data_IF_018498249605
#
_entry.id   IF_018498249605
#
_cell.length_a   1.000
_cell.length_b   1.000
_cell.length_c   1.000
_cell.angle_alpha   90.00
_cell.angle_beta   90.00
_cell.angle_gamma   90.00
#
_symmetry.space_group_name_H-M   'P 1'
#
loop_
_entity.id
_entity.type
_entity.pdbx_description
1 polymer ?
#
# COMPACT_ATOMS: atom_id res chain seq x y z
N UNK A 1 2.08 -16.97 -13.44
CA UNK A 1 3.02 -16.59 -13.83
C UNK A 1 5.03 -15.96 -12.92
N UNK A 2 5.48 -16.65 -13.83
CA UNK A 2 6.94 -15.88 -12.37
C UNK A 2 8.07 -15.16 -14.07
N UNK A 3 8.32 -14.12 -13.98
CA UNK A 3 9.39 -13.48 -14.34
C UNK A 3 10.95 -14.22 -14.20
N UNK A 4 11.50 -14.13 -15.30
CA UNK A 4 12.62 -14.44 -15.69
C UNK A 4 12.65 -16.53 -15.65
N UNK A 5 11.24 -17.30 -15.46
CA UNK A 5 11.39 -18.65 -16.33
C UNK A 5 10.74 -18.74 -17.46
N UNK A 6 11.59 -18.66 -18.36
CA UNK A 6 11.81 -18.32 -20.16
C UNK A 6 11.34 -19.64 -20.68
N UNK A 7 10.17 -20.08 -20.13
CA UNK A 7 9.52 -21.38 -21.04
C UNK A 7 8.29 -21.52 -21.40
N UNK A 8 6.99 -21.11 -22.28
CA UNK A 8 6.23 -21.83 -22.34
C UNK A 8 5.01 -22.33 -21.66
N UNK A 9 5.75 -23.43 -20.83
CA UNK A 9 5.22 -24.09 -20.08
C UNK A 9 5.55 -24.16 -18.66
N UNK A 10 4.83 -25.21 -17.43
CA UNK A 10 5.10 -24.88 -16.37
C UNK A 10 6.35 -25.70 -15.83
N UNK A 11 7.15 -25.12 -14.89
CA UNK A 11 8.32 -25.86 -14.29
C UNK A 11 8.06 -25.36 -12.87
N UNK A 12 9.17 -27.12 -12.10
CA UNK A 12 9.05 -27.03 -10.77
C UNK A 12 10.43 -26.83 -10.45
N UNK A 13 10.17 -25.56 -9.36
CA UNK A 13 10.71 -24.64 -9.25
C UNK A 13 11.10 -24.64 -7.70
N UNK A 14 12.32 -24.61 -6.92
CA UNK A 14 12.77 -24.40 -5.19
C UNK A 14 12.65 -22.85 -5.00
N UNK A 15 10.97 -23.01 -4.37
CA UNK A 15 11.02 -21.24 -3.88
C UNK A 15 11.44 -20.86 -2.36
N UNK A 16 11.98 -20.06 -2.15
CA UNK A 16 12.28 -19.42 -0.91
C UNK A 16 11.23 -18.64 -0.27
N UNK A 17 11.40 -17.38 1.22
CA UNK A 17 11.03 -16.42 1.30
C UNK A 17 11.16 -15.45 0.14
N UNK A 18 10.23 -14.57 0.05
CA UNK A 18 10.28 -13.26 -0.81
C UNK A 18 10.28 -13.78 -2.01
N UNK A 19 10.06 -15.12 -3.07
CA UNK A 19 9.67 -14.97 -4.22
C UNK A 19 8.64 -15.33 -4.46
N UNK A 20 8.34 -14.35 -5.56
CA UNK A 20 6.46 -14.42 -6.25
C UNK A 20 6.17 -16.28 -6.02
N UNK A 21 5.16 -15.90 -5.88
CA UNK A 21 3.89 -17.46 -6.19
C UNK A 21 4.35 -18.64 -4.72
N UNK A 22 5.14 -18.17 -3.91
CA UNK A 22 5.38 -18.35 -2.49
C UNK A 22 5.33 -17.76 -1.64
N UNK A 23 4.29 -18.18 -0.31
CA UNK A 23 4.78 -17.68 0.92
C UNK A 23 5.17 -18.77 1.62
N UNK A 24 6.07 -19.35 2.62
CA UNK A 24 6.86 -19.97 3.23
C UNK A 24 5.50 -19.98 4.96
N UNK A 25 5.58 -21.29 5.15
CA UNK A 25 4.77 -21.09 6.96
C UNK A 25 5.64 -21.63 7.68
N UNK A 26 6.93 -21.87 7.43
CA UNK A 26 7.72 -22.26 8.82
C UNK A 26 9.69 -21.14 8.15
N UNK A 27 9.92 -20.61 9.10
CA UNK A 27 10.98 -19.78 8.91
C UNK A 27 11.78 -20.49 8.19
N UNK A 28 13.16 -20.46 7.19
CA UNK A 28 13.66 -21.40 6.58
C UNK A 28 13.07 -22.14 5.39
N UNK A 29 12.48 -22.32 5.45
CA UNK A 29 11.04 -23.57 4.54
C UNK A 29 11.34 -23.31 3.00
N UNK A 30 12.32 -23.81 2.43
CA UNK A 30 12.50 -23.81 0.91
C UNK A 30 11.16 -25.16 0.18
N UNK A 31 10.66 -24.88 -0.71
CA UNK A 31 9.45 -25.62 -1.53
C UNK A 31 9.70 -25.87 -2.75
N UNK A 32 9.48 -26.99 -3.48
CA UNK A 32 9.35 -26.92 -4.86
C UNK A 32 7.87 -27.34 -5.39
N UNK A 33 7.72 -26.03 -6.25
CA UNK A 33 6.67 -25.58 -6.82
C UNK A 33 6.42 -25.42 -8.40
N UNK A 34 5.18 -25.84 -8.96
CA UNK A 34 5.31 -25.49 -10.04
C UNK A 34 4.67 -24.18 -10.33
N UNK A 35 5.25 -23.83 -11.62
CA UNK A 35 5.13 -22.68 -11.81
C UNK A 35 4.74 -22.14 -13.29
N UNK A 36 4.04 -21.47 -14.04
CA UNK A 36 4.19 -20.72 -15.44
C UNK A 36 5.28 -20.14 -15.89
N UNK A 37 5.95 -20.20 -16.44
CA UNK A 37 7.11 -19.27 -17.54
C UNK A 37 6.65 -18.07 -17.66
N UNK A 38 7.26 -17.00 -18.18
CA UNK A 38 6.96 -15.80 -18.02
C UNK A 38 6.37 -15.48 -19.94
N UNK A 39 6.67 -16.62 -20.98
CA UNK A 39 6.52 -16.47 -22.07
C UNK A 39 5.08 -17.07 -22.50
N UNK A 40 3.78 -15.82 -23.02
CA UNK A 40 2.75 -15.98 -23.25
C UNK A 40 2.25 -16.69 -24.08
N UNK A 41 1.70 -17.90 -23.50
CA UNK A 41 0.75 -18.75 -24.84
C UNK A 41 -0.38 -19.41 -24.64
N UNK A 42 -1.60 -19.65 -26.01
CA UNK A 42 -3.05 -19.64 -25.85
C UNK A 42 -3.61 -20.67 -24.85
N UNK A 43 -2.65 -21.22 -24.15
CA UNK A 43 -3.31 -22.04 -22.85
C UNK A 43 -3.29 -21.26 -21.52
N UNK A 44 -3.53 -19.71 -21.65
CA UNK A 44 -3.87 -18.65 -20.22
C UNK A 44 -5.15 -18.62 -20.15
N UNK A 45 -5.56 -18.63 -18.78
CA UNK A 45 -6.99 -18.18 -18.86
C UNK A 45 -7.36 -16.69 -18.79
N UNK A 46 -6.30 -16.05 -18.39
CA UNK A 46 -6.71 -14.34 -17.82
C UNK A 46 -4.86 -13.81 -17.59
N UNK A 47 -4.93 -12.93 -18.12
CA UNK A 47 -3.84 -11.81 -18.54
C UNK A 47 -4.00 -10.33 -17.97
N UNK A 48 -2.98 -9.90 -16.87
CA UNK A 48 -3.26 -8.97 -16.12
C UNK A 48 -2.12 -8.07 -17.15
N UNK A 49 -3.48 -6.79 -17.50
CA UNK A 49 -2.17 -5.89 -18.06
C UNK A 49 -2.59 -4.43 -17.41
N UNK A 50 -1.57 -3.69 -17.74
CA UNK A 50 -0.94 -2.00 -16.77
C UNK A 50 -1.14 -1.36 -17.98
N UNK A 51 -2.06 -0.20 -18.02
CA UNK A 51 -2.18 0.95 -19.32
C UNK A 51 -1.15 1.86 -18.64
N UNK A 52 -0.03 2.06 -19.46
CA UNK A 52 0.60 3.03 -19.44
C UNK A 52 0.59 4.75 -20.28
N UNK A 53 -0.01 4.38 -21.50
CA UNK A 53 -0.69 5.56 -21.95
C UNK A 53 -1.86 5.66 -22.06
N UNK A 54 -1.98 6.55 -22.26
CA UNK A 54 -4.01 6.79 -22.70
C UNK A 54 -4.21 7.15 -24.10
N UNK A 55 -5.43 6.32 -24.67
CA UNK A 55 -5.38 6.84 -26.25
C UNK A 55 -6.27 7.99 -26.77
N UNK A 56 -6.79 8.27 -27.88
CA UNK A 56 -7.69 9.15 -27.85
C UNK A 56 -9.19 8.86 -26.77
N UNK A 57 -9.68 7.46 -27.35
CA UNK A 57 -10.63 7.17 -26.58
C UNK A 57 -10.81 6.91 -25.29
N UNK A 58 -11.65 6.91 -24.60
CA UNK A 58 -11.72 6.55 -23.30
C UNK A 58 -12.47 5.45 -22.92
N UNK A 59 -12.19 4.08 -21.95
CA UNK A 59 -12.63 2.99 -21.82
C UNK A 59 -13.37 2.88 -20.74
N UNK A 60 -14.71 3.11 -20.96
CA UNK A 60 -15.67 3.48 -19.56
C UNK A 60 -15.38 2.22 -18.46
N UNK A 61 -15.28 2.88 -17.49
CA UNK A 61 -15.29 1.89 -15.91
C UNK A 61 -14.02 1.67 -15.51
N UNK A 62 -12.77 2.29 -16.27
CA UNK A 62 -11.20 2.34 -16.56
C UNK A 62 -10.39 3.68 -16.31
N UNK A 63 -10.69 4.31 -17.25
CA UNK A 63 -10.47 5.63 -17.59
C UNK A 63 -11.26 6.99 -16.73
N UNK A 64 -12.78 6.41 -17.17
CA UNK A 64 -13.19 7.85 -16.77
C UNK A 64 -13.82 8.33 -15.36
N UNK A 65 -13.38 6.88 -14.22
CA UNK A 65 -13.51 7.21 -13.16
C UNK A 65 -11.83 7.47 -12.16
N UNK A 66 -11.54 8.49 -11.40
CA UNK A 66 -10.44 8.54 -10.85
C UNK A 66 -10.94 8.17 -9.32
N UNK A 67 -10.22 6.99 -9.00
CA UNK A 67 -10.18 6.59 -7.51
C UNK A 67 -8.84 7.40 -7.22
N UNK A 68 -9.29 7.97 -5.43
CA UNK A 68 -7.93 8.69 -5.36
C UNK A 68 -7.35 7.58 -3.97
N UNK A 69 -6.27 7.85 -3.46
CA UNK A 69 -5.37 7.11 -2.79
C UNK A 69 -6.30 7.40 -1.12
N UNK A 70 -6.67 6.64 -0.65
CA UNK A 70 -7.50 6.27 0.41
C UNK A 70 -6.61 6.93 1.90
N UNK A 71 -5.54 6.32 1.86
CA UNK A 71 -3.86 6.88 2.83
C UNK A 71 -3.40 7.49 2.50
N UNK A 72 -2.74 8.56 3.75
CA UNK A 72 -1.53 9.35 3.13
C UNK A 72 -0.41 8.95 3.99
N UNK A 73 0.33 9.15 3.25
CA UNK A 73 1.82 8.92 3.70
C UNK A 73 1.83 8.70 5.24
N UNK A 74 2.81 7.65 5.92
CA UNK A 74 2.62 7.90 7.83
C UNK A 74 3.69 8.45 8.04
N UNK A 75 4.83 8.38 7.72
CA UNK A 75 6.18 8.89 7.84
C UNK A 75 6.44 10.90 7.68
N UNK A 76 7.07 11.07 8.74
CA UNK A 76 7.23 12.13 8.57
C UNK A 76 7.82 12.80 7.45
N UNK A 77 9.12 12.06 6.84
CA UNK A 77 9.82 12.82 5.80
C UNK A 77 9.38 12.88 4.51
N UNK A 78 8.39 12.18 4.40
CA UNK A 78 7.37 11.39 3.52
C UNK A 78 6.06 12.55 3.58
N UNK A 79 5.48 13.33 4.14
CA UNK A 79 4.43 14.42 4.26
C UNK A 79 5.22 15.64 4.29
N UNK A 80 6.32 15.99 4.34
CA UNK A 80 7.32 17.16 4.14
C UNK A 80 7.62 17.13 2.53
N UNK A 81 7.86 15.99 2.37
CA UNK A 81 8.03 15.92 0.28
C UNK A 81 6.45 15.82 -0.22
N UNK A 82 5.20 15.57 0.37
CA UNK A 82 4.33 15.40 -0.43
C UNK A 82 3.93 17.22 -0.37
N UNK A 83 4.25 17.71 0.97
CA UNK A 83 3.46 19.28 1.32
C UNK A 83 4.70 20.14 0.99
N UNK A 84 5.91 19.85 0.48
CA UNK A 84 6.96 20.48 0.44
C UNK A 84 7.35 21.56 1.61
N UNK A 85 7.05 21.02 2.50
CA UNK A 85 7.78 21.83 4.01
C UNK A 85 8.96 21.77 4.23
N UNK A 86 9.17 22.43 5.25
CA UNK A 86 10.77 22.57 5.62
C UNK A 86 11.26 21.79 6.70
N UNK A 87 12.08 22.00 7.54
CA UNK A 87 12.57 20.76 8.90
C UNK A 87 11.68 21.35 9.88
N UNK A 88 11.84 23.11 10.00
CA UNK A 88 10.80 23.88 10.52
C UNK A 88 9.87 23.46 11.12
N UNK A 89 8.97 23.31 10.03
CA UNK A 89 7.23 23.01 10.13
C UNK A 89 6.72 22.26 10.84
N UNK A 90 5.95 21.97 11.54
CA UNK A 90 5.03 21.00 12.24
C UNK A 90 4.50 20.52 11.12
N UNK A 91 4.75 19.00 11.53
CA UNK A 91 3.94 17.85 10.10
C UNK A 91 2.56 17.31 10.75
N UNK A 92 2.31 17.51 12.19
CA UNK A 92 1.62 16.65 12.58
C UNK A 92 0.03 17.45 12.14
N UNK A 93 -0.25 19.04 11.46
CA UNK A 93 -0.98 19.88 11.04
C UNK A 93 -1.35 19.20 9.43
N UNK A 94 -0.77 18.42 8.55
CA UNK A 94 -0.51 18.14 7.52
C UNK A 94 -0.64 16.74 7.30
N UNK A 95 -1.14 15.67 8.29
CA UNK A 95 -1.80 14.75 8.17
C UNK A 95 -3.11 14.52 7.75
N UNK A 96 -3.19 13.94 6.66
CA UNK A 96 -4.17 12.85 5.89
C UNK A 96 -5.10 12.21 7.07
N UNK A 97 -6.29 12.47 7.25
CA UNK A 97 -7.13 11.67 7.93
C UNK A 97 -8.02 11.05 6.72
N UNK A 98 -7.98 9.91 6.76
CA UNK A 98 -9.29 9.26 6.13
C UNK A 98 -10.71 9.94 6.19
N UNK A 99 -11.44 10.10 5.95
CA UNK A 99 -13.05 10.95 6.10
C UNK A 99 -13.60 9.46 7.31
N UNK A 100 -13.77 10.02 8.28
CA UNK A 100 -15.02 8.71 9.08
C UNK A 100 -16.03 9.29 8.50
N UNK A 101 -17.07 7.89 8.62
CA UNK A 101 -18.24 8.05 8.26
C UNK A 101 -19.24 8.41 10.07
N UNK A 102 -19.35 9.58 9.76
CA UNK A 102 -20.35 10.39 10.69
C UNK A 102 -21.37 8.84 11.21
N UNK A 103 -20.91 8.31 12.18
CA UNK A 103 -21.34 7.52 13.62
C UNK A 103 -20.40 6.48 13.91
N UNK A 104 -19.31 7.40 15.04
CA UNK A 104 -18.43 6.82 15.79
C UNK A 104 -17.42 6.97 15.90
N UNK A 105 -17.15 7.88 16.77
CA UNK A 105 -15.62 8.60 17.31
C UNK A 105 -15.11 6.92 17.67
N UNK A 106 -13.80 6.52 16.62
CA UNK A 106 -12.37 5.97 16.75
C UNK A 106 -11.96 6.80 16.27
N UNK A 107 -11.13 7.34 16.91
CA UNK A 107 -9.39 8.10 16.62
C UNK A 107 -8.58 6.67 16.06
N UNK A 108 -8.64 6.15 15.07
CA UNK A 108 -7.71 5.68 14.66
C UNK A 108 -6.30 6.89 13.93
N UNK A 109 -5.39 7.47 15.38
CA UNK A 109 -4.42 8.03 14.41
C UNK A 109 -3.42 7.46 14.45
N UNK A 110 -2.85 7.28 12.83
CA UNK A 110 -1.91 6.44 11.95
C UNK A 110 -0.83 7.72 13.28
N UNK A 111 0.10 6.39 14.40
CA UNK A 111 1.15 7.44 15.00
C UNK A 111 2.39 7.42 13.44
N UNK A 112 2.59 8.73 14.22
CA UNK A 112 4.17 8.69 12.78
C UNK A 112 5.04 8.32 13.62
N UNK A 113 5.98 7.74 12.20
CA UNK A 113 6.84 6.96 12.59
C UNK A 113 8.40 7.82 12.58
N UNK A 114 9.10 8.20 13.44
CA UNK A 114 10.37 8.62 13.54
C UNK A 114 10.17 10.57 13.39
N UNK A 115 9.50 11.11 14.15
CA UNK A 115 10.04 12.44 14.89
C UNK A 115 11.09 12.34 15.93
N UNK A 116 12.16 13.22 15.11
CA UNK A 116 13.13 13.63 16.15
C UNK A 116 12.87 14.45 17.22
N UNK A 117 12.45 14.43 18.27
CA UNK A 117 12.18 14.96 19.26
C UNK A 117 11.29 14.62 20.48
N UNK A 118 11.42 14.90 21.45
CA UNK A 118 11.56 14.19 22.80
C UNK A 118 9.75 13.87 22.81
N UNK A 119 9.77 12.51 23.95
CA UNK A 119 8.43 12.10 23.97
C UNK A 119 7.17 13.10 24.27
N UNK A 120 6.41 13.96 23.32
CA UNK A 120 5.70 14.71 23.53
C UNK A 120 4.41 14.24 23.97
N UNK A 121 3.94 13.65 25.26
CA UNK A 121 2.93 13.39 25.95
C UNK A 121 1.83 14.18 25.27
N UNK A 122 0.66 13.37 24.38
CA UNK A 122 -0.65 14.01 24.56
C UNK A 122 -1.30 14.06 25.20
N UNK A 123 -1.48 14.73 26.36
CA UNK A 123 -2.03 15.12 27.47
C UNK A 123 -3.70 15.12 26.60
N UNK A 124 -4.08 14.01 27.43
CA UNK A 124 -5.81 13.62 28.06
C UNK A 124 -6.31 14.81 28.50
N UNK A 125 -6.46 15.83 27.83
CA UNK A 125 -7.67 16.59 28.23
C UNK A 125 -8.93 15.83 28.22
N UNK A 126 -9.27 15.44 29.79
CA UNK A 126 -10.43 15.10 30.02
C UNK A 126 -11.61 16.43 29.96
N UNK A 127 -12.33 16.12 29.12
CA UNK A 127 -13.60 17.27 29.52
C UNK A 127 -14.44 16.57 29.78
N UNK A 128 -14.78 16.65 30.79
CA UNK A 128 -16.18 16.68 31.60
C UNK A 128 -16.79 17.16 31.46
N UNK A 129 -18.37 17.01 30.81
CA UNK A 129 -19.11 17.65 30.97
C UNK A 129 -20.33 17.41 31.87
N UNK A 130 -20.18 17.80 33.01
CA UNK A 130 -21.81 17.92 34.12
C UNK A 130 -22.57 18.93 33.37
N UNK A 131 -23.74 18.69 32.96
CA UNK A 131 -24.52 19.45 33.20
C UNK A 131 -26.50 19.37 31.83
N UNK A 132 -27.00 18.61 32.85
CA UNK A 132 -28.56 18.28 32.58
C UNK A 132 -28.74 17.68 31.38
#
# INVERSE_FOLDING_TARGET
MKQGVLTHGRVRLLLSKGHSCYRPRRTGERKCKSVRGCIVDANLSVLNLVIVKKGEKDIPGLTDTTVPHRLGPKRASRIRKLFNLSKEDDVRQYVVHPPKDTKQVCAQILGLRELVGDAVNISLSTGGSEGW
#
